data_IF_091629619174
#
_entry.id   IF_091629619174
#
_cell.length_a   1.000
_cell.length_b   1.000
_cell.length_c   1.000
_cell.angle_alpha   90.00
_cell.angle_beta   90.00
_cell.angle_gamma   90.00
#
_symmetry.space_group_name_H-M   'P 1'
#
loop_
_entity.id
_entity.type
_entity.pdbx_description
1 polymer ?
#
# COMPACT_ATOMS: atom_id res chain seq x y z
N UNK A 1 20.81 -13.29 30.20
CA UNK A 1 21.00 -13.30 28.99
C UNK A 1 19.64 -14.83 28.66
N UNK A 2 18.38 -14.37 28.03
CA UNK A 2 17.85 -15.40 27.42
C UNK A 2 17.84 -14.79 26.04
N UNK A 3 17.77 -16.17 25.38
CA UNK A 3 18.10 -15.91 23.63
C UNK A 3 16.47 -16.01 23.26
N UNK A 4 15.81 -14.35 22.80
CA UNK A 4 15.23 -14.28 21.79
C UNK A 4 14.67 -15.49 21.17
N UNK A 5 13.44 -16.49 21.53
CA UNK A 5 13.20 -17.59 20.71
C UNK A 5 12.39 -16.78 19.35
N UNK A 6 13.15 -16.87 18.74
CA UNK A 6 12.63 -16.38 16.92
C UNK A 6 11.42 -17.41 16.84
N UNK A 7 10.18 -17.16 16.92
CA UNK A 7 9.18 -18.39 16.36
C UNK A 7 8.98 -17.76 14.98
N UNK A 8 9.85 -18.34 14.00
CA UNK A 8 9.84 -18.95 12.87
C UNK A 8 8.47 -19.47 12.59
N UNK A 9 7.42 -18.74 12.37
CA UNK A 9 6.00 -19.32 11.99
C UNK A 9 6.60 -20.00 10.47
N UNK A 10 6.85 -21.04 10.74
CA UNK A 10 6.81 -21.90 9.41
C UNK A 10 5.49 -22.39 8.81
N UNK A 11 4.74 -21.31 8.07
CA UNK A 11 4.15 -21.76 7.54
C UNK A 11 4.11 -22.80 6.51
N UNK A 12 3.28 -23.72 5.91
CA UNK A 12 3.65 -24.53 4.81
C UNK A 12 3.38 -23.53 4.03
N UNK A 13 4.94 -23.42 2.54
CA UNK A 13 5.23 -22.82 1.52
C UNK A 13 3.74 -22.71 0.88
N UNK A 14 2.79 -21.63 0.26
CA UNK A 14 2.30 -21.79 -0.72
C UNK A 14 0.60 -22.15 -0.66
N UNK A 15 0.61 -22.96 0.40
CA UNK A 15 -0.94 -24.40 0.91
C UNK A 15 -1.79 -23.22 1.93
N UNK A 16 -0.89 -22.81 2.58
CA UNK A 16 -1.26 -21.63 3.67
C UNK A 16 -1.76 -20.37 2.90
N UNK A 17 -1.18 -19.94 2.00
CA UNK A 17 -1.51 -18.78 2.13
C UNK A 17 -3.01 -18.36 1.13
N UNK A 18 -2.36 -19.75 0.13
CA UNK A 18 -3.59 -19.89 -0.85
C UNK A 18 -5.00 -20.19 -0.09
N UNK A 19 -4.84 -20.89 0.94
CA UNK A 19 -5.99 -20.99 2.03
C UNK A 19 -6.95 -19.62 2.88
N UNK A 20 -5.73 -18.80 2.60
CA UNK A 20 -6.08 -17.69 3.44
C UNK A 20 -7.02 -16.64 2.49
N UNK A 21 -6.10 -16.58 0.89
CA UNK A 21 -6.38 -15.78 0.01
C UNK A 21 -7.70 -16.58 -0.34
N UNK A 22 -7.95 -17.77 -0.27
CA UNK A 22 -9.39 -18.24 -0.78
C UNK A 22 -10.78 -17.63 -0.14
N UNK A 23 -10.28 -16.93 1.50
CA UNK A 23 -11.11 -16.52 2.45
C UNK A 23 -11.49 -14.99 2.09
N UNK A 24 -10.29 -14.08 1.60
CA UNK A 24 -10.46 -12.62 1.30
C UNK A 24 -8.87 -12.61 1.02
N UNK A 25 -8.80 -11.05 1.52
CA UNK A 25 -7.60 -10.47 1.33
C UNK A 25 -6.74 -10.61 2.55
N UNK A 26 -5.12 -11.11 3.09
CA UNK A 26 -4.35 -10.96 3.80
C UNK A 26 -3.58 -9.73 4.13
N UNK A 27 -3.64 -9.31 5.84
CA UNK A 27 -2.96 -8.44 5.80
C UNK A 27 -2.07 -8.75 6.70
N UNK A 28 -0.71 -7.78 6.38
CA UNK A 28 0.39 -8.63 7.26
C UNK A 28 1.47 -6.94 7.86
N UNK A 29 1.45 -7.47 9.30
CA UNK A 29 1.76 -6.01 9.76
C UNK A 29 3.54 -6.22 10.42
N UNK A 30 4.12 -5.80 10.38
CA UNK A 30 5.66 -5.63 10.53
C UNK A 30 5.71 -4.46 11.41
N UNK A 31 6.49 -5.20 12.69
CA UNK A 31 6.99 -4.41 13.79
C UNK A 31 8.59 -4.31 13.75
N UNK A 32 8.63 -3.65 14.26
CA UNK A 32 10.63 -2.94 14.68
C UNK A 32 10.95 -3.63 15.96
N UNK A 33 11.83 -3.78 16.58
CA UNK A 33 12.05 -3.85 17.79
C UNK A 33 11.56 -3.23 18.68
N UNK A 34 11.84 -1.96 18.51
CA UNK A 34 11.20 -0.86 19.60
C UNK A 34 9.44 -0.82 19.71
N UNK A 35 8.99 -1.95 18.68
CA UNK A 35 6.94 -1.94 18.68
C UNK A 35 6.83 -1.23 17.86
N UNK A 36 7.47 -0.25 17.05
CA UNK A 36 6.65 0.76 16.33
C UNK A 36 6.46 -0.03 14.60
N UNK A 37 5.65 0.11 14.14
CA UNK A 37 4.89 -0.24 12.42
C UNK A 37 6.31 -0.09 11.95
N UNK A 38 6.95 -0.94 10.82
CA UNK A 38 7.97 -1.04 9.67
C UNK A 38 7.10 -0.61 8.77
N UNK A 39 6.18 -1.80 8.28
CA UNK A 39 4.97 -1.92 7.28
C UNK A 39 3.64 -2.40 7.24
N UNK A 40 3.62 -2.10 7.07
CA UNK A 40 1.78 -2.80 6.43
C UNK A 40 1.51 -3.79 4.66
N UNK A 41 0.92 -4.34 4.95
CA UNK A 41 1.04 -5.24 3.90
C UNK A 41 -0.22 -5.57 3.28
N UNK A 42 -1.24 -5.66 2.56
CA UNK A 42 -2.36 -6.09 2.23
C UNK A 42 -1.80 -7.06 0.91
N UNK A 43 -2.23 -8.48 0.90
CA UNK A 43 -2.33 -9.14 -0.37
C UNK A 43 -3.46 -10.11 -1.05
N UNK A 44 -3.86 -9.39 -2.01
CA UNK A 44 -4.83 -9.83 -2.24
C UNK A 44 -4.65 -10.73 -3.94
N UNK A 45 -5.67 -11.70 -4.57
CA UNK A 45 -5.80 -11.92 -5.33
C UNK A 45 -6.75 -11.89 -6.66
N UNK A 46 -6.22 -11.40 -7.73
CA UNK A 46 -7.23 -9.97 -8.67
C UNK A 46 -7.15 -11.09 -9.76
N UNK A 47 -8.69 -11.37 -10.27
CA UNK A 47 -8.45 -12.20 -11.24
C UNK A 47 -8.87 -11.44 -12.58
N UNK A 48 -7.49 -10.95 -13.22
CA UNK A 48 -7.37 -10.50 -14.40
C UNK A 48 -5.72 -10.57 -14.67
N UNK A 49 -5.32 -10.54 -15.73
CA UNK A 49 -3.89 -10.23 -15.63
C UNK A 49 -3.09 -9.42 -15.30
N UNK A 50 -1.47 -9.37 -15.38
CA UNK A 50 -0.09 -8.96 -14.61
C UNK A 50 -0.37 -7.08 -15.40
N UNK A 51 -1.11 -7.44 -17.08
CA UNK A 51 -0.74 -6.22 -17.63
C UNK A 51 -1.88 -5.41 -17.40
N UNK A 52 -3.20 -5.92 -17.31
CA UNK A 52 -4.13 -5.25 -16.63
C UNK A 52 -4.33 -4.09 -15.24
N UNK A 53 -3.27 -5.27 -14.53
CA UNK A 53 -3.26 -4.37 -13.22
C UNK A 53 -2.27 -3.54 -13.34
N UNK A 54 -1.22 -3.90 -13.82
CA UNK A 54 -0.29 -2.85 -14.47
C UNK A 54 -0.72 -1.65 -14.91
N UNK A 55 -0.85 -1.89 -16.55
CA UNK A 55 -1.82 -0.41 -16.93
C UNK A 55 -2.63 0.48 -15.84
N UNK A 56 -3.49 -0.22 -14.97
CA UNK A 56 -4.35 0.36 -13.73
C UNK A 56 -3.40 1.41 -12.37
N UNK A 57 -2.46 1.07 -12.51
CA UNK A 57 -1.78 1.27 -11.06
C UNK A 57 -0.47 2.42 -12.12
N UNK A 58 -0.21 1.97 -13.10
CA UNK A 58 0.29 3.26 -13.75
C UNK A 58 -0.79 4.59 -14.39
N UNK A 59 -1.82 4.09 -14.51
CA UNK A 59 -3.00 5.50 -15.04
C UNK A 59 -2.82 6.49 -14.09
N UNK A 60 -1.34 7.00 -13.55
CA UNK A 60 -1.74 8.39 -12.39
C UNK A 60 -2.69 9.14 -12.35
N UNK A 61 -3.60 9.71 -13.58
CA UNK A 61 -4.71 10.17 -13.38
C UNK A 61 -6.04 9.75 -13.28
N UNK A 62 -6.19 8.53 -13.45
CA UNK A 62 -7.10 7.55 -13.61
C UNK A 62 -7.90 7.42 -11.73
N UNK A 63 -6.96 7.42 -10.78
CA UNK A 63 -6.59 7.43 -9.16
C UNK A 63 -8.22 7.59 -9.08
N UNK A 64 -8.68 9.03 -9.13
CA UNK A 64 -9.65 9.50 -7.96
C UNK A 64 -11.23 8.30 -8.63
N UNK A 65 -11.32 7.75 -9.97
CA UNK A 65 -11.95 7.45 -10.09
C UNK A 65 -12.27 5.75 -9.40
N UNK A 66 -11.46 5.23 -8.93
CA UNK A 66 -11.51 3.86 -8.22
C UNK A 66 -10.84 3.43 -6.60
N UNK A 67 -9.57 4.39 -6.92
CA UNK A 67 -8.95 4.43 -5.30
C UNK A 67 -10.08 5.18 -4.07
N UNK A 68 -10.66 4.47 -3.51
CA UNK A 68 -11.19 5.23 -2.54
C UNK A 68 -10.42 6.26 -1.81
N UNK A 69 -11.27 7.49 -1.08
CA UNK A 69 -10.84 8.60 -0.95
C UNK A 69 -9.46 9.57 -1.25
N UNK A 70 -9.22 9.21 -2.77
CA UNK A 70 -8.83 9.71 -3.64
C UNK A 70 -9.87 11.15 -4.58
N UNK A 71 -9.21 12.28 -3.82
CA UNK A 71 -9.88 13.62 -4.64
C UNK A 71 -9.22 14.14 -5.53
N UNK A 72 -8.16 13.71 -6.31
CA UNK A 72 -7.08 14.00 -7.14
C UNK A 72 -5.92 13.27 -7.29
N UNK A 73 -5.36 13.28 -8.25
CA UNK A 73 -4.29 12.62 -8.96
C UNK A 73 -3.85 13.05 -9.98
N UNK A 74 -2.60 13.93 -9.85
CA UNK A 74 -2.01 14.94 -11.04
C UNK A 74 -0.55 14.29 -11.52
N UNK A 75 -0.69 13.93 -12.66
CA UNK A 75 0.87 13.01 -13.04
C UNK A 75 1.37 14.92 -13.22
N UNK A 76 2.49 15.26 -12.79
CA UNK A 76 3.70 15.90 -12.90
C UNK A 76 4.70 15.84 -14.12
N UNK A 77 5.41 14.59 -13.82
CA UNK A 77 6.27 14.35 -14.58
C UNK A 77 6.13 12.79 -14.74
N UNK A 78 6.97 12.39 -15.95
CA UNK A 78 7.21 11.27 -16.65
C UNK A 78 8.89 11.21 -16.86
N UNK A 79 9.66 10.75 -16.60
CA UNK A 79 11.21 10.73 -17.11
C UNK A 79 11.50 9.64 -16.85
N UNK A 80 11.52 8.45 -17.79
CA UNK A 80 11.36 6.93 -17.90
C UNK A 80 10.80 6.54 -17.57
N UNK A 81 11.41 5.83 -16.35
CA UNK A 81 10.18 4.75 -15.40
C UNK A 81 10.29 5.67 -13.73
N UNK A 82 10.12 6.48 -13.89
CA UNK A 82 10.12 7.61 -12.69
C UNK A 82 9.19 8.37 -12.92
N UNK A 83 7.95 8.14 -12.21
CA UNK A 83 6.62 9.70 -12.43
C UNK A 83 6.56 10.21 -10.81
N UNK A 84 6.23 11.57 -10.99
CA UNK A 84 5.88 12.35 -9.75
C UNK A 84 4.72 12.75 -9.78
N UNK A 85 3.70 12.61 -8.90
CA UNK A 85 2.06 12.86 -9.08
C UNK A 85 2.15 13.47 -7.72
N UNK A 86 1.01 14.16 -8.08
CA UNK A 86 0.53 15.17 -7.11
C UNK A 86 -1.19 14.61 -6.01
N UNK A 87 -1.04 14.34 -5.55
CA UNK A 87 -2.29 14.10 -4.53
C UNK A 87 -3.09 14.55 -3.49
N UNK A 88 -4.47 14.34 -3.67
CA UNK A 88 -5.32 15.13 -2.73
C UNK A 88 -6.06 14.11 -2.60
N UNK A 89 -5.91 13.19 -0.88
CA UNK A 89 -6.40 12.60 0.13
C UNK A 89 -7.58 13.14 0.71
N UNK A 90 -9.20 12.68 0.74
CA UNK A 90 -9.94 12.66 1.46
C UNK A 90 -9.32 11.90 2.51
N UNK A 91 -9.61 12.67 3.93
CA UNK A 91 -9.62 12.06 5.53
C UNK A 91 -10.48 12.52 6.36
N UNK A 92 -10.45 12.23 7.64
CA UNK A 92 -11.29 12.88 8.68
C UNK A 92 -10.46 14.57 9.06
N UNK A 93 -11.03 15.32 8.30
CA UNK A 93 -10.63 16.59 8.51
C UNK A 93 -9.86 17.67 7.07
N UNK A 94 -8.94 18.28 7.19
CA UNK A 94 -8.78 18.81 6.39
C UNK A 94 -8.34 17.43 5.07
N UNK A 95 -8.31 17.68 4.13
CA UNK A 95 -7.35 16.97 2.90
C UNK A 95 -5.77 16.83 3.17
N UNK A 96 -5.24 15.86 2.93
CA UNK A 96 -4.01 15.58 2.89
C UNK A 96 -3.40 15.58 1.62
N UNK A 97 -2.70 16.77 1.45
CA UNK A 97 -2.08 17.50 0.03
C UNK A 97 -0.51 16.45 0.00
N UNK A 98 -0.21 16.25 -0.85
CA UNK A 98 1.66 15.43 -0.91
C UNK A 98 1.91 15.10 -2.58
N UNK A 99 3.02 15.52 -2.78
CA UNK A 99 3.69 14.68 -4.17
C UNK A 99 4.47 13.24 -3.24
N UNK A 100 4.46 12.26 -4.13
CA UNK A 100 5.29 11.43 -4.43
C UNK A 100 5.72 10.83 -5.39
N UNK A 101 6.91 10.46 -5.19
CA UNK A 101 8.01 10.23 -6.85
C UNK A 101 7.78 8.53 -6.52
N UNK A 102 7.33 8.16 -7.71
CA UNK A 102 7.24 6.55 -7.83
C UNK A 102 8.58 5.94 -9.09
N UNK A 103 8.84 5.11 -8.23
CA UNK A 103 10.06 4.35 -9.64
C UNK A 103 9.87 2.84 -9.92
N UNK A 104 9.10 2.91 -11.40
CA UNK A 104 8.97 1.65 -11.54
C UNK A 104 9.53 0.69 -12.49
N UNK A 105 9.28 -0.55 -11.81
CA UNK A 105 10.07 -1.60 -12.94
C UNK A 105 9.26 -2.62 -13.72
N UNK A 106 9.12 -2.43 -15.11
CA UNK A 106 8.28 -3.16 -15.97
C UNK A 106 8.39 -4.44 -16.11
N UNK A 107 9.46 -4.98 -15.51
CA UNK A 107 10.16 -6.22 -15.94
C UNK A 107 9.98 -7.18 -14.60
N UNK A 108 9.97 -6.50 -13.64
CA UNK A 108 9.29 -6.81 -12.01
C UNK A 108 8.54 -6.90 -11.72
N UNK A 109 7.75 -5.94 -12.63
CA UNK A 109 6.10 -5.79 -12.01
C UNK A 109 6.24 -5.11 -10.48
N UNK A 110 6.83 -3.93 -10.26
CA UNK A 110 6.91 -3.65 -9.01
C UNK A 110 6.76 -1.74 -9.15
N UNK A 111 6.57 -1.46 -8.66
CA UNK A 111 6.09 0.49 -8.27
C UNK A 111 7.15 0.44 -6.59
N UNK A 112 7.99 1.33 -6.62
CA UNK A 112 8.18 2.06 -5.45
C UNK A 112 7.85 3.68 -5.01
N UNK A 113 7.11 3.97 -4.30
CA UNK A 113 6.75 4.75 -3.68
C UNK A 113 7.10 5.91 -3.14
N UNK A 114 7.90 6.93 -2.91
CA UNK A 114 8.19 7.76 -1.72
C UNK A 114 7.46 9.36 -1.54
N UNK A 115 7.40 9.74 -0.69
CA UNK A 115 6.77 11.18 -0.51
C UNK A 115 7.96 12.32 -0.13
N UNK A 116 8.08 13.13 -1.38
CA UNK A 116 9.00 14.31 -1.76
C UNK A 116 8.96 15.33 -1.08
N UNK A 117 7.49 15.95 -0.96
CA UNK A 117 6.74 17.18 -0.55
C UNK A 117 5.57 16.94 -0.40
N UNK A 118 4.64 18.32 0.73
CA UNK A 118 3.93 17.97 1.25
C UNK A 118 4.06 17.03 2.60
N UNK A 119 2.39 17.03 2.58
CA UNK A 119 2.44 16.04 3.87
C UNK A 119 2.89 14.72 4.21
N UNK A 120 2.72 14.00 5.16
CA UNK A 120 3.37 12.39 5.08
C UNK A 120 4.99 12.11 5.09
N UNK A 121 5.50 13.40 5.36
CA UNK A 121 6.98 13.23 5.31
C UNK A 121 7.45 11.57 5.77
N UNK A 122 8.76 10.97 4.95
CA UNK A 122 9.19 9.78 5.40
C UNK A 122 7.93 8.90 4.60
N UNK A 123 6.99 9.10 4.04
CA UNK A 123 6.26 7.40 4.14
C UNK A 123 6.59 7.07 2.77
N UNK A 124 5.86 5.90 2.68
CA UNK A 124 6.88 4.69 1.52
C UNK A 124 5.49 4.13 0.90
N UNK A 125 5.61 3.71 -0.44
CA UNK A 125 4.33 2.91 -0.99
C UNK A 125 5.33 1.40 -1.92
N UNK A 126 4.95 0.61 -1.82
CA UNK A 126 5.32 -0.11 -2.93
C UNK A 126 3.98 -0.80 -3.34
N UNK A 127 4.51 -1.90 -4.49
CA UNK A 127 3.23 -2.38 -4.90
C UNK A 127 3.91 -3.70 -5.63
N UNK A 128 3.91 -5.05 -5.33
CA UNK A 128 4.43 -5.87 -5.80
C UNK A 128 3.18 -6.87 -6.60
N UNK A 129 3.78 -7.48 -7.94
CA UNK A 129 2.75 -7.85 -9.06
C UNK A 129 3.28 -9.40 -9.26
N UNK A 130 3.10 -10.79 -8.85
CA UNK A 130 3.26 -11.59 -9.51
C UNK A 130 2.01 -12.10 -10.29
N UNK A 131 2.47 -12.81 -11.58
CA UNK A 131 1.29 -13.02 -12.68
C UNK A 131 1.50 -14.70 -12.17
N UNK A 132 0.31 -14.69 -11.64
CA UNK A 132 -0.67 -16.34 -11.71
C UNK A 132 -1.18 -16.94 -12.95
N UNK A 133 -0.53 -17.63 -13.53
CA UNK A 133 -0.87 -17.43 -15.06
C UNK A 133 -1.01 -16.37 -16.24
N UNK A 134 -2.08 -16.38 -16.97
CA UNK A 134 -2.49 -15.15 -17.73
C UNK A 134 -4.08 -14.61 -17.60
N UNK A 135 -4.46 -14.68 -16.37
CA UNK A 135 -5.77 -14.43 -15.76
C UNK A 135 -6.21 -13.79 -14.19
N UNK A 136 -5.07 -14.70 -14.02
CA UNK A 136 -5.16 -14.10 -12.43
C UNK A 136 -3.51 -13.48 -11.91
N UNK A 137 -3.19 -12.29 -10.89
CA UNK A 137 -2.29 -11.90 -10.45
C UNK A 137 -2.70 -11.82 -8.97
N UNK A 138 -1.36 -12.23 -8.31
CA UNK A 138 -1.46 -11.54 -6.77
C UNK A 138 -0.54 -10.49 -7.00
N UNK A 139 -1.31 -9.82 -5.80
CA UNK A 139 -1.32 -8.17 -5.75
C UNK A 139 -0.42 -8.49 -4.31
N UNK A 140 0.14 -7.59 -3.93
CA UNK A 140 0.99 -7.08 -2.90
C UNK A 140 0.99 -5.76 -2.38
N UNK A 141 0.49 -4.94 -1.84
CA UNK A 141 0.69 -4.14 -1.47
C UNK A 141 1.07 -3.24 0.13
N UNK A 142 2.26 -2.79 -0.03
CA UNK A 142 2.79 -2.39 1.39
C UNK A 142 3.22 -0.99 1.17
N UNK A 143 2.25 -0.64 2.60
CA UNK A 143 2.64 1.26 2.93
C UNK A 143 2.83 1.03 4.49
N UNK A 144 3.87 2.17 4.30
CA UNK A 144 4.30 3.00 5.20
C UNK A 144 4.32 4.44 5.07
N UNK A 145 3.07 4.65 6.13
CA UNK A 145 2.48 6.32 6.25
C UNK A 145 3.37 6.76 7.75
N UNK A 146 3.63 7.93 7.31
CA UNK A 146 4.25 8.86 8.91
C UNK A 146 2.94 10.13 8.47
N UNK A 147 1.77 9.24 9.86
CA UNK A 147 1.16 10.18 10.07
C UNK A 147 1.00 10.77 11.49
N UNK A 148 2.13 10.44 12.51
CA UNK A 148 2.55 11.78 12.96
C UNK A 148 2.50 12.85 12.94
N UNK A 149 3.11 13.67 11.83
CA UNK A 149 3.25 14.76 11.31
C UNK A 149 1.98 15.39 10.66
N UNK A 150 0.94 14.63 10.53
CA UNK A 150 0.09 15.24 9.77
C UNK A 150 -1.00 16.26 10.77
N UNK A 151 -1.47 15.97 12.35
CA UNK A 151 -1.72 16.35 13.14
C UNK A 151 -1.37 16.42 14.53
N UNK A 152 -0.69 17.56 15.40
CA UNK A 152 -0.73 17.50 16.78
C UNK A 152 -1.24 16.57 17.58
N UNK A 153 -3.17 16.60 17.34
CA UNK A 153 -3.52 15.17 17.96
C UNK A 153 -3.24 13.93 18.15
N UNK A 154 -3.17 13.56 16.48
CA UNK A 154 -2.56 12.59 16.23
C UNK A 154 -0.92 11.76 16.75
N UNK A 155 0.03 13.07 16.69
CA UNK A 155 0.89 12.95 17.53
C UNK A 155 0.70 12.09 18.84
N UNK A 156 -0.36 13.37 19.85
CA UNK A 156 -0.72 13.37 21.18
C UNK A 156 -0.92 11.79 21.20
N UNK A 157 -1.85 11.08 20.56
CA UNK A 157 -2.44 9.79 20.70
C UNK A 157 -1.48 9.01 20.23
N UNK A 158 -0.48 9.01 19.41
CA UNK A 158 0.74 7.79 19.35
C UNK A 158 1.85 7.76 20.33
N UNK A 159 1.64 8.79 20.79
CA UNK A 159 2.51 8.83 22.04
C UNK A 159 2.64 8.25 22.93
N UNK A 160 0.55 7.63 22.97
CA UNK A 160 0.62 7.09 24.14
C UNK A 160 -0.05 5.62 24.00
N UNK A 161 -0.01 5.68 22.45
CA UNK A 161 -0.75 4.14 21.48
C UNK A 161 -0.32 3.92 20.04
N UNK A 162 0.27 3.43 20.03
CA UNK A 162 1.36 2.94 19.00
C UNK A 162 0.37 2.31 18.00
N UNK A 163 -0.91 1.64 18.81
CA UNK A 163 -2.04 0.97 17.83
C UNK A 163 -2.09 1.75 16.93
N UNK A 164 -2.65 3.42 16.74
CA UNK A 164 -3.05 3.91 15.82
C UNK A 164 -2.48 3.91 14.14
N UNK A 165 -1.21 4.19 14.23
CA UNK A 165 -0.17 3.73 13.57
C UNK A 165 -0.61 2.34 12.84
N UNK A 166 -0.66 1.61 13.21
CA UNK A 166 -0.96 0.11 12.69
C UNK A 166 -2.16 0.20 11.97
N UNK A 167 -3.22 0.80 12.77
CA UNK A 167 -4.69 0.85 11.96
C UNK A 167 -4.85 1.29 10.59
N UNK A 168 -4.41 2.45 10.69
CA UNK A 168 -4.05 3.83 9.50
C UNK A 168 -3.47 2.89 8.65
N UNK A 169 -2.27 2.57 8.70
CA UNK A 169 -1.43 1.92 7.79
C UNK A 169 -2.13 0.53 7.01
N UNK A 170 -2.86 0.05 8.02
CA UNK A 170 -3.26 -1.72 7.40
C UNK A 170 -4.49 -1.25 6.59
N UNK A 171 -5.06 -0.69 6.94
CA UNK A 171 -6.89 0.24 6.99
C UNK A 171 -6.43 1.21 4.89
N UNK A 172 -4.99 1.37 4.99
CA UNK A 172 -5.08 2.45 4.02
C UNK A 172 -4.69 0.95 1.95
N UNK A 173 -3.46 0.30 3.23
CA UNK A 173 -3.22 -0.88 2.12
C UNK A 173 -4.69 -1.57 1.76
N UNK A 174 -5.42 -2.03 2.71
CA UNK A 174 -6.26 -2.69 2.29
C UNK A 174 -7.50 -2.27 1.16
N UNK A 175 -7.76 -1.02 1.92
CA UNK A 175 -9.28 -0.03 0.94
C UNK A 175 -8.23 0.31 -0.45
N UNK A 176 -7.13 0.05 -0.83
CA UNK A 176 -6.24 0.57 -1.92
C UNK A 176 -6.31 -0.37 -2.94
N UNK A 177 -6.18 -1.75 -2.03
CA UNK A 177 -5.95 -2.96 -2.75
C UNK A 177 -7.55 -3.04 -3.49
N UNK A 178 -8.40 -3.22 -2.59
CA UNK A 178 -9.71 -3.20 -2.73
C UNK A 178 -10.26 -2.12 -3.48
N UNK A 179 -9.88 -1.12 -3.74
CA UNK A 179 -10.34 -0.21 -4.56
C UNK A 179 -9.69 -0.48 -6.53
N UNK A 180 -8.72 -1.07 -5.86
CA UNK A 180 -8.02 -1.60 -7.44
C UNK A 180 -8.70 -3.02 -8.16
N UNK A 181 -8.85 -3.89 -6.86
CA UNK A 181 -9.68 -5.61 -7.17
C UNK A 181 -11.15 -5.02 -7.86
N UNK A 182 -11.56 -3.82 -7.08
CA UNK A 182 -13.03 -3.89 -7.51
C UNK A 182 -13.35 -3.36 -9.10
N UNK A 183 -12.19 -2.23 -9.25
CA UNK A 183 -12.03 -1.48 -10.98
C UNK A 183 -11.82 -2.11 -12.02
N UNK A 184 -11.00 -3.30 -11.13
CA UNK A 184 -10.61 -4.67 -12.79
C UNK A 184 -11.56 -5.67 -12.81
N UNK A 185 -12.37 -5.83 -11.43
CA UNK A 185 -13.20 -6.86 -11.69
C UNK A 185 -15.04 -6.45 -11.75
N UNK A 186 -14.96 -4.77 -11.57
CA UNK A 186 -16.42 -4.72 -11.72
C UNK A 186 -17.10 -5.03 -10.65
N UNK A 187 -18.17 -4.60 -10.25
CA UNK A 187 -19.21 -4.61 -8.92
C UNK A 187 -19.66 -6.11 -8.75
#
# INVERSE_FOLDING_TARGET
MIPALALLLHLPASSSLDALLARGEVSLLEAGPDGRLRKATAIARVPTSVDRVWAKLTDWGSYQSWMPQCEGSTLVSLEGNVATVDWDISVVGPNVKFTGRYTMDPVAHTIRGQQVDGALSGSTWEWVLTPEGSASTLVEHSVRLNVVETNWIVRQVEDQHHTLDYGINISSALVETRGLKKALTGP
#
